data_IF_279970102537
#
_entry.id   IF_279970102537
#
_cell.length_a   1.000
_cell.length_b   1.000
_cell.length_c   1.000
_cell.angle_alpha   90.00
_cell.angle_beta   90.00
_cell.angle_gamma   90.00
#
_symmetry.space_group_name_H-M   'P 1'
#
loop_
_entity.id
_entity.type
_entity.pdbx_description
1 polymer ?
#
# COMPACT_ATOMS: atom_id res chain seq x y z
N UNK A 1 -10.70 -62.40 -10.27
CA UNK A 1 -10.52 -61.19 -10.72
C UNK A 1 -10.15 -60.71 -9.51
N UNK A 2 -9.26 -60.78 -8.46
CA UNK A 2 -9.37 -60.55 -7.41
C UNK A 2 -8.60 -59.83 -6.32
N UNK A 3 -7.25 -59.89 -7.10
CA UNK A 3 -5.63 -59.55 -6.68
C UNK A 3 -5.51 -57.94 -6.84
N UNK A 4 -6.40 -56.83 -7.67
CA UNK A 4 -5.93 -55.94 -8.60
C UNK A 4 -6.84 -54.74 -8.04
N UNK A 5 -8.74 -55.60 -7.41
CA UNK A 5 -9.36 -54.89 -6.64
C UNK A 5 -9.04 -54.57 -5.26
N UNK A 6 -8.41 -55.46 -4.31
CA UNK A 6 -8.02 -55.82 -3.08
C UNK A 6 -6.66 -54.76 -3.05
N UNK A 7 -6.13 -54.46 -3.62
CA UNK A 7 -4.64 -53.36 -3.75
C UNK A 7 -5.62 -51.93 -3.75
N UNK A 8 -6.07 -51.81 -5.00
CA UNK A 8 -7.04 -50.57 -5.32
C UNK A 8 -7.76 -50.20 -3.94
N UNK A 9 -8.46 -51.07 -3.09
CA UNK A 9 -9.04 -50.91 -2.15
C UNK A 9 -8.21 -50.39 -1.10
N UNK A 10 -6.91 -50.93 -0.77
CA UNK A 10 -6.41 -50.78 0.38
C UNK A 10 -6.01 -49.68 0.11
N UNK A 11 -5.05 -48.86 -0.84
CA UNK A 11 -4.80 -47.34 -1.25
C UNK A 11 -5.76 -47.00 -1.48
N UNK A 12 -6.82 -46.66 -1.39
CA UNK A 12 -8.51 -45.82 -1.49
C UNK A 12 -8.62 -46.01 0.13
N UNK A 13 -7.87 -46.40 0.79
CA UNK A 13 -8.29 -46.47 2.33
C UNK A 13 -7.52 -45.74 2.79
N UNK A 14 -5.97 -45.65 2.61
CA UNK A 14 -5.01 -44.94 2.83
C UNK A 14 -5.41 -43.36 2.53
N UNK A 15 -5.64 -43.28 1.54
CA UNK A 15 -6.34 -41.50 0.77
C UNK A 15 -7.37 -41.46 1.51
N UNK A 16 -8.18 -42.25 3.02
CA UNK A 16 -8.92 -41.56 3.38
C UNK A 16 -8.30 -40.73 4.11
N UNK A 17 -8.85 -38.98 3.96
CA UNK A 17 -8.48 -37.92 4.24
C UNK A 17 -9.11 -37.41 5.90
N UNK A 18 -8.26 -37.85 6.74
CA UNK A 18 -8.95 -37.73 8.21
C UNK A 18 -8.31 -36.18 8.69
N UNK A 19 -9.39 -35.48 8.94
CA UNK A 19 -10.16 -34.49 8.96
C UNK A 19 -8.62 -34.20 10.41
N UNK A 20 -7.75 -33.44 10.48
CA UNK A 20 -6.80 -33.77 11.85
C UNK A 20 -7.45 -33.49 12.89
N UNK A 21 -8.70 -32.59 13.14
CA UNK A 21 -9.40 -32.42 14.41
C UNK A 21 -10.68 -31.67 13.53
N UNK A 22 -11.60 -31.64 14.44
CA UNK A 22 -13.13 -31.63 14.69
C UNK A 22 -13.27 -29.73 14.48
N UNK A 23 -12.42 -28.90 15.15
CA UNK A 23 -12.43 -27.39 14.84
C UNK A 23 -11.73 -27.17 13.59
N UNK A 24 -11.12 -28.38 13.17
CA UNK A 24 -9.67 -27.85 11.67
C UNK A 24 -10.90 -27.05 10.89
N UNK A 25 -12.08 -27.04 10.66
CA UNK A 25 -12.64 -26.32 9.64
C UNK A 25 -13.00 -24.66 9.67
N UNK A 26 -13.41 -25.17 11.02
CA UNK A 26 -14.13 -23.45 11.89
C UNK A 26 -12.82 -22.68 12.44
N UNK A 27 -11.18 -23.24 12.43
CA UNK A 27 -9.98 -22.61 12.98
C UNK A 27 -9.69 -22.08 11.35
N UNK A 28 -9.62 -22.88 10.07
CA UNK A 28 -9.94 -22.12 8.97
C UNK A 28 -10.37 -21.47 8.13
N UNK A 29 -11.99 -21.15 9.07
CA UNK A 29 -13.10 -20.27 8.14
C UNK A 29 -12.69 -19.06 9.38
N UNK A 30 -12.54 -19.11 10.42
CA UNK A 30 -12.21 -17.83 11.28
C UNK A 30 -10.69 -17.37 10.95
N UNK A 31 -9.65 -17.99 10.45
CA UNK A 31 -8.65 -17.54 10.16
C UNK A 31 -8.98 -16.64 8.48
N UNK A 32 -9.38 -17.84 7.51
CA UNK A 32 -10.00 -16.60 6.38
C UNK A 32 -10.20 -15.60 6.58
N UNK A 33 -11.26 -15.10 7.50
CA UNK A 33 -12.27 -14.14 8.06
C UNK A 33 -11.47 -13.20 7.85
N UNK A 34 -10.50 -13.54 8.92
CA UNK A 34 -9.07 -12.73 9.91
C UNK A 34 -8.84 -11.95 8.47
N UNK A 35 -7.92 -12.52 7.75
CA UNK A 35 -7.41 -12.84 6.20
C UNK A 35 -8.08 -11.51 5.64
N UNK A 36 -9.55 -11.63 5.29
CA UNK A 36 -10.26 -10.60 4.75
C UNK A 36 -10.65 -9.48 5.33
N UNK A 37 -10.71 -9.58 6.55
CA UNK A 37 -11.15 -8.28 7.69
C UNK A 37 -9.58 -7.46 7.34
N UNK A 38 -8.86 -7.86 7.38
CA UNK A 38 -7.48 -7.08 6.84
C UNK A 38 -6.93 -6.78 6.06
N UNK A 39 -7.49 -7.35 5.16
CA UNK A 39 -7.38 -7.49 3.14
C UNK A 39 -8.72 -5.96 3.32
N UNK A 40 -9.76 -5.90 3.81
CA UNK A 40 -10.99 -4.86 3.19
C UNK A 40 -10.22 -3.74 4.12
N UNK A 41 -9.85 -3.82 4.97
CA UNK A 41 -9.30 -2.55 5.89
C UNK A 41 -7.96 -1.79 5.43
N UNK A 42 -6.84 -2.67 4.71
CA UNK A 42 -6.11 -2.34 3.58
C UNK A 42 -6.56 -1.62 2.36
N UNK A 43 -7.95 -2.22 2.03
CA UNK A 43 -8.34 -1.16 0.72
C UNK A 43 -8.91 0.21 1.22
N UNK A 44 -9.87 0.20 2.34
CA UNK A 44 -10.03 1.56 2.88
C UNK A 44 -8.64 1.85 3.02
N UNK A 45 -7.23 1.70 3.65
CA UNK A 45 -6.69 2.91 3.64
C UNK A 45 -5.71 3.48 2.46
N UNK A 46 -5.88 1.96 1.37
CA UNK A 46 -5.95 3.13 0.17
C UNK A 46 -6.41 4.48 -0.52
N UNK A 47 -7.64 4.08 -0.44
CA UNK A 47 -8.55 5.37 -0.92
C UNK A 47 -7.93 6.54 0.15
N UNK A 48 -7.59 6.61 1.64
CA UNK A 48 -7.85 7.80 1.91
C UNK A 48 -5.94 7.86 1.40
N UNK A 49 -5.30 7.29 1.65
CA UNK A 49 -3.57 7.49 0.58
C UNK A 49 -3.49 8.38 -0.13
N UNK A 50 -4.36 8.50 -1.21
CA UNK A 50 -4.46 8.89 -2.54
C UNK A 50 -5.14 10.36 -2.46
N UNK A 51 -6.43 10.37 -1.43
CA UNK A 51 -7.03 11.42 -1.14
C UNK A 51 -5.88 12.56 -0.14
N UNK A 52 -5.40 12.13 0.25
CA UNK A 52 -4.03 12.91 1.09
C UNK A 52 -2.99 13.09 0.36
N UNK A 53 -2.56 12.23 -0.73
CA UNK A 53 -1.55 13.12 -1.68
C UNK A 53 -2.23 13.86 -2.35
N UNK A 54 -3.39 14.21 -2.90
CA UNK A 54 -4.06 15.26 -3.69
C UNK A 54 -4.23 16.14 -2.96
N UNK A 55 -4.55 16.05 -1.69
CA UNK A 55 -4.63 17.45 -0.57
C UNK A 55 -3.37 17.74 -0.27
N UNK A 56 -2.60 16.72 0.12
CA UNK A 56 -1.03 17.31 0.23
C UNK A 56 -0.74 17.86 -1.29
N UNK A 57 -0.88 17.51 -1.78
CA UNK A 57 -0.23 18.42 -3.21
C UNK A 57 -0.43 19.81 -3.51
N UNK A 58 -2.07 19.94 -3.62
CA UNK A 58 -2.93 21.16 -3.29
C UNK A 58 -2.37 22.30 -2.52
N UNK A 59 -1.96 21.32 -1.56
CA UNK A 59 -1.88 22.16 -0.10
C UNK A 59 -0.29 22.57 -0.17
N UNK A 60 0.43 21.87 -0.67
CA UNK A 60 1.99 22.17 -1.32
C UNK A 60 2.16 23.72 -2.35
N UNK A 61 1.14 23.49 -2.96
CA UNK A 61 1.73 23.98 -4.14
C UNK A 61 0.83 25.66 -3.92
N UNK A 62 -0.12 25.47 -3.00
CA UNK A 62 -0.67 26.67 -2.52
C UNK A 62 0.42 27.00 -1.57
N UNK A 63 1.05 26.96 -0.18
CA UNK A 63 2.21 27.37 0.66
C UNK A 63 3.11 27.63 -0.01
N UNK A 64 3.75 26.87 -1.16
CA UNK A 64 4.85 27.26 -2.29
C UNK A 64 4.77 28.59 -2.45
N UNK A 65 3.82 29.35 -2.94
CA UNK A 65 2.74 29.79 -3.49
C UNK A 65 2.86 30.95 -2.92
N UNK A 66 2.40 30.60 -1.61
CA UNK A 66 2.34 32.08 -0.62
C UNK A 66 3.55 32.24 -0.23
N UNK A 67 5.04 31.46 0.02
CA UNK A 67 6.16 31.73 0.64
C UNK A 67 6.86 32.45 -0.38
N UNK A 68 6.63 31.32 -1.09
CA UNK A 68 7.29 32.42 -2.52
C UNK A 68 7.00 34.11 -2.61
N UNK A 69 5.44 34.33 -2.64
CA UNK A 69 5.01 35.78 -2.83
C UNK A 69 5.52 36.41 -1.34
N UNK A 70 5.20 36.05 -0.19
CA UNK A 70 6.10 36.27 1.19
C UNK A 70 7.91 37.07 0.97
N UNK A 71 7.99 35.76 0.52
CA UNK A 71 9.62 36.68 -0.05
C UNK A 71 9.70 37.46 -0.87
N UNK A 72 8.90 37.34 -2.22
CA UNK A 72 9.32 38.70 -3.34
C UNK A 72 8.64 40.00 -2.63
N UNK A 73 7.81 40.16 -1.41
CA UNK A 73 7.90 41.30 -0.82
C UNK A 73 8.07 41.84 0.12
N UNK A 74 8.89 40.85 0.79
CA UNK A 74 10.04 41.58 1.80
C UNK A 74 11.06 42.09 1.47
N UNK A 75 11.18 43.44 2.00
CA UNK A 75 12.27 44.46 1.91
C UNK A 75 13.82 44.10 2.76
N UNK A 76 14.45 42.94 2.11
CA UNK A 76 15.86 42.11 2.16
C UNK A 76 16.86 42.25 1.27
N UNK A 77 17.89 42.46 1.89
CA UNK A 77 19.00 42.37 0.58
C UNK A 77 18.92 41.25 -0.45
N UNK A 78 18.78 41.63 -1.81
CA UNK A 78 18.88 40.74 -2.99
C UNK A 78 19.62 39.70 -2.39
N UNK A 79 20.74 39.31 -2.50
CA UNK A 79 21.48 38.08 -1.68
C UNK A 79 20.65 36.88 -1.38
N UNK A 80 19.92 37.82 0.31
CA UNK A 80 19.78 36.85 1.27
C UNK A 80 18.24 36.32 0.73
N UNK A 81 17.35 37.10 -0.10
CA UNK A 81 16.45 37.00 -0.96
C UNK A 81 16.30 35.74 -2.21
N UNK A 82 17.63 36.19 -2.94
CA UNK A 82 17.71 34.87 -3.84
C UNK A 82 18.20 33.56 -3.09
N UNK A 83 18.82 33.54 -2.30
CA UNK A 83 19.51 32.37 -1.43
C UNK A 83 18.39 31.38 -0.58
N UNK A 84 17.21 32.27 0.30
CA UNK A 84 16.25 31.87 0.44
C UNK A 84 15.48 31.03 -0.91
N UNK A 85 14.30 32.34 -1.63
CA UNK A 85 13.76 31.40 -2.99
C UNK A 85 14.35 30.14 -3.34
N UNK A 86 15.37 30.06 -3.47
CA UNK A 86 16.51 29.10 -3.99
C UNK A 86 16.42 28.08 -3.01
N UNK A 87 16.40 28.34 -1.58
CA UNK A 87 16.27 26.62 -0.41
C UNK A 87 14.52 26.83 -0.64
N UNK A 88 13.60 27.29 -0.59
CA UNK A 88 12.03 27.05 -0.57
C UNK A 88 12.47 26.27 -2.23
N UNK A 89 12.97 26.59 -2.75
CA UNK A 89 12.37 25.74 -4.35
C UNK A 89 13.09 24.47 -4.03
N UNK A 90 14.15 23.85 -3.53
CA UNK A 90 14.72 22.67 -3.13
C UNK A 90 14.26 21.74 -2.45
N UNK A 91 13.91 22.87 -1.30
CA UNK A 91 12.63 21.78 -0.29
C UNK A 91 11.22 21.29 -0.82
N UNK A 92 11.13 21.88 -1.62
CA UNK A 92 9.50 21.75 -2.44
C UNK A 92 10.09 20.90 -3.36
N UNK A 93 11.15 20.83 -4.03
CA UNK A 93 11.27 19.66 -5.00
C UNK A 93 11.57 18.22 -4.14
N UNK A 94 12.61 18.32 -3.16
CA UNK A 94 12.40 17.35 -2.58
C UNK A 94 11.23 16.78 -1.61
N UNK A 95 10.53 17.12 -1.49
CA UNK A 95 9.05 17.19 -0.99
C UNK A 95 8.85 16.34 -1.76
N UNK A 96 8.15 16.68 -3.06
CA UNK A 96 7.88 16.28 -4.15
C UNK A 96 8.53 15.05 -4.54
N UNK A 97 9.80 15.15 -4.55
CA UNK A 97 10.34 13.44 -5.11
C UNK A 97 9.93 12.65 -4.24
N UNK A 98 9.86 13.27 -3.14
CA UNK A 98 9.18 11.58 -1.77
C UNK A 98 7.98 11.32 -1.94
N UNK A 99 7.51 12.66 -2.11
CA UNK A 99 5.21 12.13 -2.29
C UNK A 99 5.48 11.47 -3.56
N UNK A 100 6.17 11.53 -4.44
CA UNK A 100 7.05 10.55 -5.61
C UNK A 100 7.25 9.11 -5.34
N UNK A 101 8.37 9.34 -4.76
CA UNK A 101 8.37 7.74 -3.83
C UNK A 101 7.54 6.49 -3.57
N UNK A 102 6.67 7.62 -2.32
CA UNK A 102 5.31 6.97 -1.63
C UNK A 102 4.28 6.59 -2.72
N UNK A 103 4.03 7.51 -3.78
CA UNK A 103 3.55 6.99 -4.53
C UNK A 103 3.87 6.03 -5.52
N UNK A 104 5.12 5.79 -6.04
CA UNK A 104 5.65 4.90 -6.62
C UNK A 104 5.36 3.11 -5.83
N UNK A 105 5.79 3.35 -4.52
CA UNK A 105 5.66 2.54 -3.54
C UNK A 105 3.88 2.06 -3.27
N UNK A 106 3.50 2.82 -3.30
CA UNK A 106 2.11 2.55 -3.51
C UNK A 106 1.26 1.74 -4.57
N UNK A 107 1.70 1.97 -5.90
CA UNK A 107 1.38 1.77 -6.75
C UNK A 107 1.74 -0.15 -7.38
N UNK A 108 3.33 -0.07 -6.88
CA UNK A 108 4.02 -1.40 -7.11
C UNK A 108 3.14 -2.19 -6.20
N UNK A 109 2.61 -2.14 -4.55
CA UNK A 109 2.09 -2.77 -4.02
C UNK A 109 0.79 -3.32 -4.82
N UNK A 110 -0.03 -2.48 -5.18
CA UNK A 110 -0.74 -3.00 -6.16
C UNK A 110 -1.01 -4.10 -7.17
N UNK A 111 0.47 -3.98 -8.04
CA UNK A 111 0.43 -4.39 -9.23
C UNK A 111 0.88 -6.10 -9.02
N UNK A 112 1.81 -6.23 -8.01
CA UNK A 112 1.69 -7.66 -7.23
C UNK A 112 0.44 -7.98 -6.27
N UNK A 113 -0.34 -7.83 -6.55
CA UNK A 113 -1.81 -8.21 -5.85
C UNK A 113 -2.19 -8.47 -7.05
N UNK A 114 -2.32 -8.02 -8.59
CA UNK A 114 -3.31 -8.33 -9.69
C UNK A 114 -2.18 -9.67 -10.28
N UNK A 115 -1.25 -10.03 -10.32
CA UNK A 115 -0.70 -11.19 -10.85
C UNK A 115 -1.03 -12.48 -9.69
N UNK A 116 -1.51 -12.80 -8.28
CA UNK A 116 -2.16 -13.49 -7.58
C UNK A 116 -3.48 -13.70 -7.50
N UNK A 117 -4.33 -13.26 -8.98
CA UNK A 117 -5.31 -14.32 -9.30
C UNK A 117 -5.51 -14.94 -9.91
#
# INVERSE_FOLDING_TARGET
>A
MDKQQEKFRKVMQMSKIEMPFDDFEQRIMDSIVALEKDKEKALSNKKYAITFFLLGTVCGILLNNYLMAKIEVADITTDLKNYSAIACQISFALLICFFCLQLWRLINMQQKRHYQV
#
